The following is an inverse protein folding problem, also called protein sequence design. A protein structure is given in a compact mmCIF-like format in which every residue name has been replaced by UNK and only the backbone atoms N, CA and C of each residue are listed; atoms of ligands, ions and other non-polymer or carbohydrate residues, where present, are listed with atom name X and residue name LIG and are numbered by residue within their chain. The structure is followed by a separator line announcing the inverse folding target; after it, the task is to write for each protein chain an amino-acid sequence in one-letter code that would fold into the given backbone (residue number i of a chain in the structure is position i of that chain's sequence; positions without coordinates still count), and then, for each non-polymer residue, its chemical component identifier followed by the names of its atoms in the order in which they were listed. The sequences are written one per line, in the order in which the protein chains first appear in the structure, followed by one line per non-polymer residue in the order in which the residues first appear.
data_IF_642545748449
#
_entry.id   IF_642545748449
#
_cell.length_a   1.000
_cell.length_b   1.000
_cell.length_c   1.000
_cell.angle_alpha   90.00
_cell.angle_beta   90.00
_cell.angle_gamma   90.00
#
_symmetry.space_group_name_H-M   'P 1'
#
loop_
_entity.id
_entity.type
_entity.pdbx_description
1 polymer ?
#
# COMPACT_ATOMS: atom_id res chain seq x y z
N UNK A 1 -8.51 13.84 -4.97
CA UNK A 1 -7.08 12.28 -5.58
C UNK A 1 -8.48 11.52 -5.99
N UNK A 2 -7.87 10.73 -6.86
CA UNK A 2 -8.52 9.62 -7.52
C UNK A 2 -8.70 8.67 -6.38
N UNK A 3 -9.23 7.84 -5.96
CA UNK A 3 -9.65 6.29 -4.92
C UNK A 3 -8.37 5.73 -4.75
N UNK A 4 -7.98 5.33 -5.93
CA UNK A 4 -6.74 4.69 -5.96
C UNK A 4 -5.48 4.92 -6.01
N UNK A 5 -5.11 6.50 -6.13
CA UNK A 5 -3.99 7.28 -6.28
C UNK A 5 -3.17 6.70 -4.88
N UNK A 6 -4.03 6.81 -4.26
CA UNK A 6 -3.72 6.65 -2.54
C UNK A 6 -2.38 5.27 -2.24
N UNK A 7 -2.87 4.45 -3.17
CA UNK A 7 -2.52 2.78 -3.19
C UNK A 7 -1.15 3.03 -3.58
N UNK A 8 -1.00 3.84 -5.61
CA UNK A 8 0.42 4.44 -5.78
C UNK A 8 1.15 4.92 -4.80
N UNK A 9 1.02 6.05 -4.35
CA UNK A 9 1.40 6.99 -3.07
C UNK A 9 1.98 6.03 -2.17
N UNK A 10 1.42 5.38 -1.45
CA UNK A 10 1.96 4.30 -0.21
C UNK A 10 2.55 3.63 -0.55
N UNK A 11 3.09 2.80 -1.42
CA UNK A 11 3.60 1.84 -2.40
C UNK A 11 5.01 2.73 -2.59
N UNK A 12 5.19 4.23 -2.94
CA UNK A 12 6.41 4.76 -3.51
C UNK A 12 6.73 5.21 -2.35
N UNK A 13 6.22 5.65 -1.17
CA UNK A 13 6.85 5.87 -0.31
C UNK A 13 7.72 5.21 0.61
N UNK A 14 6.98 3.60 0.76
CA UNK A 14 8.46 3.16 1.54
C UNK A 14 9.75 3.42 1.13
N UNK A 15 10.33 2.69 -0.37
CA UNK A 15 11.41 2.70 -0.78
C UNK A 15 12.00 3.89 -0.36
N UNK A 16 11.16 5.32 -0.08
CA UNK A 16 11.95 6.85 0.25
C UNK A 16 12.54 6.49 1.92
N UNK A 17 11.65 5.69 2.83
CA UNK A 17 11.65 5.30 3.81
C UNK A 17 12.90 4.43 4.27
N UNK A 18 12.92 3.44 3.01
CA UNK A 18 14.18 2.63 3.03
C UNK A 18 15.43 3.50 3.06
N UNK A 19 15.88 4.07 2.06
CA UNK A 19 16.83 5.13 1.81
C UNK A 19 17.13 5.62 2.44
N UNK A 20 16.12 6.36 3.39
CA UNK A 20 16.74 7.48 4.88
C UNK A 20 16.94 6.59 5.76
N UNK A 21 16.99 5.71 6.09
CA UNK A 21 17.72 4.62 7.20
C UNK A 21 18.76 3.62 6.75
N UNK A 22 18.49 3.70 5.57
CA UNK A 22 20.26 3.24 4.73
C UNK A 22 21.11 4.91 4.84
N UNK A 23 20.88 5.35 4.34
CA UNK A 23 21.83 7.19 4.60
C UNK A 23 22.02 6.98 6.31
N UNK A 24 21.19 7.38 7.39
CA UNK A 24 21.32 7.13 8.31
C UNK A 24 22.27 5.89 8.95
N UNK A 25 21.82 4.48 8.62
CA UNK A 25 23.09 3.64 8.92
C UNK A 25 24.70 3.73 8.61
N UNK A 26 24.49 4.60 7.45
CA UNK A 26 26.14 4.98 6.71
C UNK A 26 26.86 5.78 7.29
N UNK A 27 26.25 6.86 8.43
CA UNK A 27 26.64 8.08 8.54
C UNK A 27 27.14 7.98 9.84
N UNK A 28 27.06 6.49 10.62
CA UNK A 28 27.08 6.46 12.18
C UNK A 28 28.69 5.92 12.49
N UNK A 29 29.33 5.73 11.55
CA UNK A 29 30.60 4.91 11.70
C UNK A 29 31.24 5.26 13.55
N UNK A 30 31.23 6.57 13.83
CA UNK A 30 31.82 7.37 15.29
C UNK A 30 30.82 7.04 16.27
N UNK A 31 29.55 6.60 16.28
CA UNK A 31 29.28 6.70 17.38
C UNK A 31 28.87 5.55 18.57
N UNK A 32 28.83 5.99 19.95
CA UNK A 32 29.31 4.83 21.42
C UNK A 32 28.39 3.99 21.34
N UNK A 33 27.28 4.26 20.80
CA UNK A 33 25.85 3.33 21.30
C UNK A 33 25.69 2.71 19.21
N UNK A 34 26.84 2.95 18.58
CA UNK A 34 26.30 2.13 16.99
C UNK A 34 25.78 0.54 16.77
N UNK A 35 26.64 -0.25 17.63
CA UNK A 35 26.23 -1.33 17.57
C UNK A 35 24.27 -1.86 17.65
N UNK A 36 24.18 -1.17 18.90
CA UNK A 36 22.08 -1.02 18.85
C UNK A 36 21.39 -0.70 18.08
N UNK A 37 22.06 0.76 17.72
CA UNK A 37 21.45 1.55 16.83
C UNK A 37 21.28 0.66 15.24
N UNK A 38 22.64 0.03 14.95
CA UNK A 38 22.51 -0.39 13.79
C UNK A 38 21.53 -1.53 13.66
N UNK A 39 21.53 -2.39 14.99
CA UNK A 39 20.15 -3.67 14.85
C UNK A 39 19.26 -2.92 15.04
N UNK A 40 18.46 -1.90 15.22
CA UNK A 40 17.71 -1.36 14.89
C UNK A 40 17.31 -1.21 13.69
N UNK A 41 17.90 0.14 13.24
CA UNK A 41 17.43 0.28 11.45
C UNK A 41 17.55 -0.83 10.44
N UNK A 42 18.73 -1.98 11.12
CA UNK A 42 18.93 -3.21 10.09
C UNK A 42 16.80 -3.91 9.84
N UNK A 43 17.00 -4.22 11.60
CA UNK A 43 15.51 -4.34 11.94
C UNK A 43 14.17 -4.17 10.72
N UNK A 44 14.41 -2.19 11.21
CA UNK A 44 13.39 -1.78 10.42
C UNK A 44 13.20 -1.72 8.89
N UNK A 45 14.42 -1.30 8.35
CA UNK A 45 15.12 -1.56 6.81
C UNK A 45 14.37 -2.94 6.41
N UNK A 46 14.54 -3.99 7.12
CA UNK A 46 14.29 -5.63 6.59
C UNK A 46 12.56 -5.23 6.70
N UNK A 47 11.88 -5.22 7.83
CA UNK A 47 10.57 -5.38 8.00
C UNK A 47 10.24 -4.45 6.87
N UNK A 48 10.12 -2.92 6.15
CA UNK A 48 9.48 -2.17 5.60
C UNK A 48 9.87 -2.44 3.95
N UNK A 49 11.33 -3.46 4.06
CA UNK A 49 11.33 -4.04 2.36
C UNK A 49 10.44 -5.09 2.43
N UNK A 50 10.31 -5.80 3.04
CA UNK A 50 9.49 -7.27 3.06
C UNK A 50 7.53 -6.33 3.01
N UNK A 51 7.09 -5.54 3.64
CA UNK A 51 5.73 -4.74 3.59
C UNK A 51 5.89 -4.26 2.43
N UNK A 52 6.95 -4.03 1.68
CA UNK A 52 6.69 -2.81 0.21
C UNK A 52 6.97 -4.50 -0.76
N UNK A 53 7.75 -5.36 -0.31
CA UNK A 53 7.24 -6.52 -1.44
C UNK A 53 5.67 -7.08 -1.32
N UNK A 54 4.84 -7.11 -0.62
CA UNK A 54 3.73 -7.78 -0.31
C UNK A 54 2.90 -6.77 -0.50
N UNK A 55 2.85 -5.25 -0.40
CA UNK A 55 2.02 -4.69 -1.06
C UNK A 55 2.34 -4.67 -3.28
N UNK A 56 3.21 -5.05 -3.32
CA UNK A 56 3.59 -4.73 -4.71
C UNK A 56 2.68 -6.24 -4.80
N UNK A 57 2.94 -7.42 -4.45
CA UNK A 57 2.23 -8.68 -4.57
C UNK A 57 0.82 -8.75 -4.75
N UNK A 58 -0.10 -7.58 -3.21
CA UNK A 58 -0.97 -7.24 -3.61
C UNK A 58 -1.67 -6.68 -4.56
N UNK A 59 -1.41 -5.62 -4.91
CA UNK A 59 -1.76 -4.95 -5.87
C UNK A 59 -1.81 -5.91 -7.36
N UNK A 60 -0.21 -6.32 -7.61
CA UNK A 60 -0.61 -7.07 -8.89
C UNK A 60 -1.72 -8.36 -8.57
N UNK A 61 -2.08 -8.52 -7.52
CA UNK A 61 -3.15 -9.93 -7.23
C UNK A 61 -4.33 -9.42 -7.64
N UNK A 62 -4.49 -7.85 -6.90
CA UNK A 62 -5.80 -7.30 -7.29
C UNK A 62 -6.07 -6.34 -8.36
N UNK A 63 -4.92 -6.07 -9.44
CA UNK A 63 -5.04 -6.12 -10.59
C UNK A 63 -5.18 -6.92 -12.08
N UNK A 64 -4.62 -7.83 -11.48
CA UNK A 64 -4.69 -9.09 -12.58
C UNK A 64 -6.31 -9.83 -13.27
N UNK A 65 -6.32 -9.10 -13.97
CA UNK A 65 -7.37 -9.93 -15.06
C UNK A 65 -8.29 -9.09 -15.08
N UNK A 66 -7.67 -7.30 -14.56
CA UNK A 66 -8.24 -5.96 -14.58
C UNK A 66 -7.45 -5.37 -16.14
N UNK A 67 -6.48 -5.29 -16.00
CA UNK A 67 -5.39 -4.75 -16.55
C UNK A 67 -4.27 -5.49 -17.32
N UNK A 68 -3.77 -5.27 -18.25
CA UNK A 68 -2.80 -6.10 -18.99
C UNK A 68 -1.43 -6.17 -17.93
N UNK A 69 -0.55 -7.20 -17.88
CA UNK A 69 0.66 -7.29 -17.38
C UNK A 69 1.11 -6.50 -17.08
N UNK A 70 1.82 -6.01 -18.60
CA UNK A 70 2.41 -5.52 -19.24
C UNK A 70 2.26 -3.47 -17.92
N UNK A 71 0.91 -3.14 -18.36
CA UNK A 71 0.29 -2.64 -17.57
C UNK A 71 0.75 -2.36 -15.82
N UNK A 72 0.02 -3.65 -15.12
CA UNK A 72 0.45 -3.91 -14.16
C UNK A 72 1.79 -3.85 -13.79
N UNK A 73 2.69 -3.93 -14.17
CA UNK A 73 4.38 -4.05 -13.97
C UNK A 73 4.87 -2.74 -14.16
N UNK A 74 4.18 -1.73 -15.06
CA UNK A 74 4.49 -0.46 -15.29
C UNK A 74 4.29 0.62 -13.95
N UNK A 75 2.61 0.01 -13.43
CA UNK A 75 2.22 0.72 -12.52
C UNK A 75 2.85 0.36 -10.85
N UNK A 76 3.46 -0.67 -10.84
CA UNK A 76 4.62 -1.34 -9.91
C UNK A 76 5.87 -0.70 -9.97
N UNK A 77 6.26 -0.69 -10.98
CA UNK A 77 7.38 0.18 -11.40
C UNK A 77 7.38 1.65 -11.02
N UNK A 78 6.42 2.30 -11.44
CA UNK A 78 6.27 3.68 -11.62
C UNK A 78 4.72 4.48 -10.53
N UNK A 79 4.94 3.86 -9.11
CA UNK A 79 3.93 4.41 -8.20
C UNK A 79 3.16 5.50 -8.13
N UNK A 80 3.59 6.60 -8.93
CA UNK A 80 3.52 8.08 -8.83
C UNK A 80 2.92 8.71 -10.14
N UNK A 81 3.26 7.03 -11.20
CA UNK A 81 2.60 7.31 -12.84
C UNK A 81 1.05 7.62 -12.71
N UNK A 82 0.50 7.94 -14.01
CA UNK A 82 -0.93 8.36 -14.29
C UNK A 82 -1.41 7.21 -14.56
N UNK A 83 -1.34 5.75 -14.33
CA UNK A 83 -1.66 4.88 -14.53
C UNK A 83 -2.59 4.74 -12.71
N UNK A 84 -2.04 5.12 -11.61
CA UNK A 84 -2.42 4.64 -10.31
C UNK A 84 -4.08 5.74 -10.42
N UNK A 85 -4.10 6.90 -11.09
CA UNK A 85 -5.73 7.87 -11.52
C UNK A 85 -6.50 7.65 -12.64
N UNK A 86 -5.86 6.49 -13.28
CA UNK A 86 -6.76 6.12 -14.47
C UNK A 86 -8.55 5.25 -13.98
N UNK A 87 -9.39 5.87 -14.25
CA UNK A 87 -10.80 5.66 -13.81
C UNK A 87 -11.18 4.56 -14.15
N UNK A 88 -10.81 4.40 -15.29
CA UNK A 88 -11.35 2.44 -15.97
C UNK A 88 -10.84 1.68 -15.23
N UNK A 89 -8.96 1.91 -14.69
CA UNK A 89 -8.94 0.58 -13.70
C UNK A 89 -9.83 0.64 -12.68
N UNK A 90 -9.77 2.22 -11.78
CA UNK A 90 -10.63 2.34 -10.31
C UNK A 90 -11.52 1.80 -10.48
N UNK A 91 -12.70 1.86 -11.80
CA UNK A 91 -13.82 1.61 -11.85
C UNK A 91 -13.88 0.25 -11.52
N UNK A 92 -13.39 -0.77 -12.39
CA UNK A 92 -13.10 -2.32 -12.64
C UNK A 92 -12.46 -2.81 -10.95
N UNK A 93 -11.87 -2.02 -10.11
CA UNK A 93 -11.23 -2.45 -8.87
C UNK A 93 -12.44 -2.32 -8.32
N UNK A 94 -13.40 -1.12 -8.10
CA UNK A 94 -14.52 -1.26 -7.13
C UNK A 94 -15.16 -1.96 -7.11
N UNK A 95 -15.61 -2.49 -8.59
CA UNK A 95 -16.62 -3.50 -8.79
C UNK A 95 -15.84 -4.78 -8.22
N UNK A 96 -14.40 -5.56 -8.33
CA UNK A 96 -13.86 -6.64 -7.48
C UNK A 96 -13.69 -6.56 -6.05
N UNK A 97 -13.72 -5.37 -5.32
CA UNK A 97 -13.62 -4.70 -4.03
C UNK A 97 -15.12 -4.97 -3.73
N UNK A 98 -16.38 -4.42 -4.24
CA UNK A 98 -17.37 -4.06 -3.93
C UNK A 98 -17.21 -3.69 -2.58
N UNK A 99 -17.89 -4.67 -1.64
CA UNK A 99 -18.38 -3.67 -0.34
C UNK A 99 -17.03 -3.92 0.27
N UNK A 100 -16.07 -4.69 0.25
CA UNK A 100 -14.76 -4.60 1.05
C UNK A 100 -14.21 -3.22 0.40
N UNK A 101 -15.01 -2.32 -0.61
CA UNK A 101 -13.85 -1.05 -1.11
C UNK A 101 -13.45 -0.11 0.02
N UNK A 102 -14.99 0.35 0.76
CA UNK A 102 -14.52 1.47 1.71
C UNK A 102 -13.33 1.41 2.93
N UNK A 103 -13.73 -0.36 3.32
CA UNK A 103 -12.45 -0.81 4.30
C UNK A 103 -11.21 -0.81 3.64
N UNK A 104 -11.18 -1.37 2.10
CA UNK A 104 -9.98 -1.06 1.58
C UNK A 104 -9.12 0.19 1.66
N UNK A 105 -9.82 0.89 1.37
CA UNK A 105 -9.44 2.54 1.20
C UNK A 105 -9.27 3.61 2.06
N UNK A 106 -9.56 2.58 3.51
CA UNK A 106 -9.55 3.49 4.74
C UNK A 106 -8.00 2.48 5.18
N UNK A 107 -7.77 1.39 4.89
CA UNK A 107 -6.64 0.48 5.63
C UNK A 107 -5.56 1.24 4.57
N UNK A 108 -5.34 1.50 3.64
CA UNK A 108 -4.54 1.97 2.74
C UNK A 108 -4.56 3.57 3.10
N UNK A 109 -5.10 4.11 3.12
CA UNK A 109 -5.12 5.66 4.52
C UNK A 109 -4.35 5.84 5.52
N UNK A 110 -5.06 4.75 6.28
CA UNK A 110 -4.01 4.35 7.80
C UNK A 110 -2.39 4.12 8.08
N UNK A 111 -2.33 3.38 6.59
CA UNK A 111 -0.90 2.96 6.09
C UNK A 111 -0.25 4.11 5.42
N UNK A 112 -1.00 4.78 4.69
CA UNK A 112 -0.26 6.28 4.09
C UNK A 112 0.01 6.99 5.52
N UNK A 113 -0.62 7.55 6.15
CA UNK A 113 -0.40 8.48 7.94
C UNK A 113 0.48 7.75 8.50
N UNK A 114 0.67 6.09 9.15
CA UNK A 114 1.83 6.11 9.37
C UNK A 114 3.08 5.68 8.84
N UNK A 115 3.35 5.58 7.81
CA UNK A 115 4.41 5.89 6.53
C UNK A 115 4.62 7.84 6.89
N UNK A 116 4.01 8.46 6.67
CA UNK A 116 4.17 9.71 6.97
C UNK A 116 4.53 10.40 8.20
N UNK A 117 3.91 9.79 9.71
CA UNK A 117 4.54 9.83 10.36
C UNK A 117 5.76 8.90 10.66
N UNK A 118 6.26 8.34 10.41
CA UNK A 118 7.87 7.74 10.47
C UNK A 118 8.60 8.41 9.93
N UNK A 119 7.91 9.14 8.42
CA UNK A 119 8.96 10.43 7.66
C UNK A 119 9.21 11.24 8.38
N UNK A 120 8.15 12.06 9.28
CA UNK A 120 8.40 12.82 10.34
C UNK A 120 8.94 12.73 11.45
N UNK A 121 9.17 11.44 11.93
CA UNK A 121 10.18 10.99 13.17
C UNK A 121 11.53 10.75 12.50
N UNK A 122 11.76 10.27 11.34
CA UNK A 122 12.75 10.44 11.01
C UNK A 122 13.30 11.96 10.65
N UNK A 123 12.69 13.01 9.93
CA UNK A 123 13.07 13.83 9.48
C UNK A 123 13.84 13.88 8.00
N UNK A 124 12.57 13.23 7.73
CA UNK A 124 12.93 12.79 5.82
C UNK A 124 11.84 13.91 5.16
N UNK A 125 12.48 14.64 4.49
CA UNK A 125 11.96 15.79 3.30
C UNK A 125 11.35 14.51 2.44
N UNK A 126 10.11 15.09 2.01
CA UNK A 126 8.80 14.55 1.11
C UNK A 126 9.84 14.38 -0.51
N UNK A 127 11.05 15.08 -0.75
CA UNK A 127 11.81 14.03 -1.67
C UNK A 127 13.02 13.41 -1.36
N UNK A 128 12.73 12.59 -0.36
CA UNK A 128 13.47 11.44 -0.09
C UNK A 128 15.34 11.99 -0.14
N UNK A 129 15.58 13.13 0.05
CA UNK A 129 16.54 14.28 0.14
C UNK A 129 16.33 14.80 1.75
N UNK A 130 16.30 14.27 2.67
CA UNK A 130 16.97 14.53 3.79
C UNK A 130 18.26 15.18 3.56
N UNK A 131 17.90 16.79 4.03
CA UNK A 131 18.75 17.79 4.04
C UNK A 131 20.00 18.00 4.64
N UNK A 132 21.21 16.43 4.34
CA UNK A 132 22.17 15.97 4.35
C UNK A 132 23.32 16.62 3.96
N UNK A 133 23.15 18.03 4.13
CA UNK A 133 24.15 18.93 3.16
C UNK A 133 26.09 18.53 3.76
N UNK A 134 25.76 18.07 5.06
CA UNK A 134 26.96 17.94 6.25
C UNK A 134 27.00 17.25 7.04
N UNK A 135 28.21 16.28 7.31
CA UNK A 135 28.26 14.85 8.20
C UNK A 135 27.75 15.14 9.72
N UNK A 136 28.03 16.63 10.05
CA UNK A 136 28.21 16.92 11.61
C UNK A 136 26.55 16.73 11.98
N UNK A 137 25.73 17.81 11.31
CA UNK A 137 24.11 17.87 10.88
C UNK A 137 23.65 16.47 10.79
N UNK A 138 24.38 15.32 10.16
CA UNK A 138 23.36 14.37 9.98
C UNK A 138 24.10 13.46 11.43
N UNK A 139 25.30 13.38 12.00
CA UNK A 139 24.73 12.87 13.47
C UNK A 139 24.23 13.57 14.88
N UNK A 140 23.80 14.58 14.72
CA UNK A 140 22.65 15.24 15.67
C UNK A 140 21.32 15.15 15.61
N UNK A 141 21.18 15.19 14.18
CA UNK A 141 19.43 14.83 13.26
C UNK A 141 19.40 13.29 13.66
N UNK A 142 20.68 12.17 13.48
CA UNK A 142 20.68 11.06 13.62
C UNK A 142 20.16 10.97 15.31
N UNK A 143 21.35 11.37 16.32
CA UNK A 143 21.37 11.33 17.98
C UNK A 143 19.45 11.70 18.19
N UNK A 144 19.23 12.73 17.29
CA UNK A 144 17.78 13.04 17.32
C UNK A 144 16.36 12.05 17.07
N UNK A 145 16.36 11.37 15.78
CA UNK A 145 15.71 10.90 14.83
C UNK A 145 15.83 9.30 16.12
N UNK A 146 16.84 9.19 16.75
CA UNK A 146 17.41 7.84 17.02
C UNK A 146 16.63 8.14 18.73
N UNK A 147 16.72 9.08 19.32
CA UNK A 147 16.28 9.43 20.34
C UNK A 147 15.19 9.60 20.46
N UNK A 148 14.04 10.00 19.31
CA UNK A 148 12.59 9.49 19.35
C UNK A 148 12.24 7.97 18.57
N UNK A 149 13.14 7.99 17.41
CA UNK A 149 13.26 6.56 17.96
C UNK A 149 13.55 6.26 19.38
N UNK A 150 14.11 4.22 19.60
CA UNK A 150 14.26 4.64 21.35
C UNK A 150 12.71 4.87 22.21
N UNK A 151 12.93 6.36 22.39
CA UNK A 151 12.00 6.79 23.26
C UNK A 151 10.75 7.01 23.20
N UNK A 152 9.97 6.90 21.94
CA UNK A 152 8.50 6.67 21.15
C UNK A 152 8.38 5.43 21.15
N UNK A 153 7.14 3.89 20.52
CA UNK A 153 6.77 3.15 20.53
C UNK A 153 7.16 3.09 18.89
N UNK A 154 8.46 2.95 18.14
CA UNK A 154 8.56 3.02 16.42
C UNK A 154 7.95 1.26 16.60
N UNK A 155 7.65 0.79 16.95
CA UNK A 155 6.78 -0.69 16.78
C UNK A 155 5.09 0.04 16.41
N UNK A 156 4.84 1.14 16.72
CA UNK A 156 3.41 1.63 16.03
C UNK A 156 3.21 1.71 15.30
N UNK A 157 3.97 2.75 14.40
CA UNK A 157 3.64 3.11 13.41
C UNK A 157 4.15 1.69 12.44
N UNK A 158 5.25 1.02 12.51
CA UNK A 158 5.52 -0.24 11.87
C UNK A 158 4.41 -1.33 11.95
N UNK A 159 4.57 -0.85 12.91
CA UNK A 159 2.84 -2.49 13.49
C UNK A 159 1.60 -1.78 12.71
N UNK A 160 0.99 -0.56 12.80
CA UNK A 160 0.33 -0.07 11.50
C UNK A 160 0.29 -0.73 10.77
N UNK A 161 1.31 -0.50 9.89
CA UNK A 161 1.88 -0.94 8.75
C UNK A 161 1.62 -2.28 8.66
N UNK A 162 2.18 -3.06 8.96
CA UNK A 162 2.24 -4.49 9.08
C UNK A 162 0.93 -5.27 9.52
N UNK A 163 -0.23 -4.82 10.15
CA UNK A 163 -1.24 -5.09 10.40
C UNK A 163 -2.18 -4.59 9.27
N UNK A 164 -1.81 -3.55 8.72
CA UNK A 164 -2.72 -3.02 7.52
C UNK A 164 -2.32 -3.48 6.40
N UNK A 165 -0.84 -4.09 5.87
CA UNK A 165 -0.48 -5.11 5.18
C UNK A 165 -1.59 -6.50 5.07
N UNK A 166 -1.16 -6.78 6.11
CA UNK A 166 -1.95 -8.47 6.48
C UNK A 166 -3.42 -8.26 6.63
N UNK A 167 -3.88 -7.33 6.26
CA UNK A 167 -5.55 -6.92 6.58
C UNK A 167 -5.94 -6.60 4.57
N UNK A 168 -5.18 -5.75 4.10
CA UNK A 168 -5.29 -5.76 3.06
C UNK A 168 -5.15 -6.84 1.90
N UNK A 169 -3.67 -7.46 2.41
CA UNK A 169 -3.73 -9.10 1.82
C UNK A 169 -4.95 -10.02 1.99
N UNK A 170 -5.47 -10.00 2.88
CA UNK A 170 -6.82 -10.89 3.36
C UNK A 170 -8.13 -10.55 2.37
N UNK A 171 -8.10 -8.96 2.67
CA UNK A 171 -9.16 -8.24 1.57
C UNK A 171 -9.20 -8.48 -0.34
N UNK A 172 -7.90 -8.54 -0.41
CA UNK A 172 -7.62 -8.76 -1.64
C UNK A 172 -7.42 -10.20 -2.13
N UNK A 173 -7.31 -11.01 -1.49
CA UNK A 173 -6.95 -12.65 -1.56
C UNK A 173 -9.06 -13.00 -1.39
N UNK A 174 -9.30 -12.54 -0.41
CA UNK A 174 -11.12 -13.03 -0.83
C UNK A 174 -11.78 -12.26 -1.55
N UNK A 175 -11.55 -11.48 -2.02
CA UNK A 175 -12.19 -10.72 -2.74
C UNK A 175 -11.78 -11.06 -4.06
N UNK A 176 -11.19 -11.16 -4.41
CA UNK A 176 -10.53 -12.10 -5.79
C UNK A 176 -10.73 -13.59 -6.01
N UNK A 177 -10.95 -14.05 -5.21
CA UNK A 177 -11.93 -15.65 -5.48
C UNK A 177 -13.04 -15.73 -5.69
N UNK A 178 -14.03 -14.68 -4.53
CA UNK A 178 -15.14 -14.55 -4.65
C UNK A 178 -15.68 -13.67 -5.67
N UNK A 179 -14.86 -13.32 -6.64
CA UNK A 179 -15.27 -12.31 -7.85
C UNK A 179 -16.10 -13.42 -9.09
N UNK A 180 -15.42 -15.01 -8.78
CA UNK A 180 -16.11 -15.21 -9.97
C UNK A 180 -17.57 -16.38 -9.51
N UNK A 181 -17.88 -15.77 -8.49
CA UNK A 181 -19.01 -16.81 -7.97
C UNK A 181 -19.91 -15.59 -7.88
N UNK A 182 -19.22 -14.40 -7.59
CA UNK A 182 -20.35 -12.87 -7.69
C UNK A 182 -20.67 -12.72 -9.10
N UNK A 183 -19.90 -12.82 -10.24
CA UNK A 183 -20.28 -13.07 -11.26
C UNK A 183 -21.30 -13.58 -11.59
N UNK A 184 -20.64 -14.97 -11.27
CA UNK A 184 -21.64 -16.42 -11.80
C UNK A 184 -23.45 -16.01 -11.03
N UNK A 185 -23.48 -15.67 -9.84
CA UNK A 185 -24.69 -14.97 -9.33
C UNK A 185 -25.60 -14.15 -10.07
N UNK A 186 -24.56 -13.17 -10.29
CA UNK A 186 -25.81 -11.62 -11.20
C UNK A 186 -26.18 -12.12 -12.42
N UNK A 187 -24.95 -13.07 -12.96
CA UNK A 187 -25.74 -13.82 -14.35
C UNK A 187 -26.78 -14.53 -14.56
N UNK A 188 -27.01 -15.21 -13.12
CA UNK A 188 -28.10 -16.56 -12.75
C UNK A 188 -29.39 -15.45 -12.45
N UNK A 189 -29.15 -14.53 -11.80
CA UNK A 189 -30.12 -13.14 -11.61
C UNK A 189 -31.23 -12.74 -12.97
N UNK A 190 -29.72 -12.29 -13.55
CA UNK A 190 -30.51 -11.75 -15.07
C UNK A 190 -31.15 -13.00 -15.60
N UNK A 191 -30.43 -13.95 -15.79
CA UNK A 191 -31.26 -15.10 -16.59
C UNK A 191 -32.63 -15.46 -16.36
N UNK A 192 -32.79 -15.42 -14.43
CA UNK A 192 -34.24 -15.17 -13.75
C UNK A 192 -34.86 -14.16 -14.19
N UNK A 193 -34.65 -13.27 -14.58
CA UNK A 193 -35.47 -12.16 -14.69
C UNK A 193 -36.09 -11.99 -16.02
N UNK A 194 -34.88 -12.15 -17.07
CA UNK A 194 -35.47 -12.28 -18.34
C UNK A 194 -36.33 -13.52 -18.52
N UNK A 195 -36.13 -14.58 -18.38
CA UNK A 195 -37.48 -15.89 -18.29
C UNK A 195 -38.56 -15.85 -17.67
N UNK A 196 -38.83 -14.96 -16.03
CA UNK A 196 -39.74 -14.18 -15.94
C UNK A 196 -40.77 -13.61 -16.75
N UNK A 197 -39.98 -12.54 -17.53
CA UNK A 197 -40.24 -11.50 -18.09
C UNK A 197 -41.14 -12.03 -19.55
N UNK A 198 -40.16 -13.25 -19.89
CA UNK A 198 -40.50 -14.11 -21.41
C UNK A 198 -41.69 -14.67 -20.89
N UNK A 199 -41.47 -15.47 -20.03
CA UNK A 199 -43.24 -16.28 -19.20
C UNK A 199 -44.30 -15.69 -19.01
N UNK A 200 -44.15 -14.24 -18.49
CA UNK A 200 -45.24 -13.14 -18.35
C UNK A 200 -45.64 -12.86 -20.13
N UNK A 201 -44.69 -12.14 -20.88
CA UNK A 201 -45.52 -11.97 -21.99
C UNK A 201 -45.90 -13.45 -22.97
N UNK A 202 -45.50 -14.27 -23.01
CA UNK A 202 -46.33 -15.73 -23.37
C UNK A 202 -47.42 -15.72 -22.83
N UNK A 203 -47.97 -15.49 -21.19
CA UNK A 203 -48.96 -15.75 -20.87
C UNK A 203 -50.15 -14.41 -21.37
N UNK A 204 -49.37 -13.09 -21.28
CA UNK A 204 -50.31 -12.31 -21.86
C UNK A 204 -51.32 -12.22 -23.25
N UNK A 205 -49.78 -13.03 -24.00
CA UNK A 205 -50.67 -13.43 -25.50
C UNK A 205 -51.34 -14.66 -26.05
N UNK A 206 -51.70 -14.85 -24.57
CA UNK A 206 -53.03 -15.81 -25.38
C UNK A 206 -54.27 -15.77 -24.54
#
# INVERSE_FOLDING_TARGET
MSGFEVAGIVLGSIPIVVSALQCYMNGLGTLQNFRSYKRILKSLTLTLKTEHVNLQNIYQKLLTGIAPQTRIEEMIRDPFGDLWREEEIFNKLRLRLWSSLQVFDDRVQDMREAIEEMMEKLNVGTDGKAEWTESSSIKKQFKRATFILQKSNHEEALTRIRDDVSALQRLAVLNTDLESQRKSRSQGRLNKLVNGMLSGICHALR
#
